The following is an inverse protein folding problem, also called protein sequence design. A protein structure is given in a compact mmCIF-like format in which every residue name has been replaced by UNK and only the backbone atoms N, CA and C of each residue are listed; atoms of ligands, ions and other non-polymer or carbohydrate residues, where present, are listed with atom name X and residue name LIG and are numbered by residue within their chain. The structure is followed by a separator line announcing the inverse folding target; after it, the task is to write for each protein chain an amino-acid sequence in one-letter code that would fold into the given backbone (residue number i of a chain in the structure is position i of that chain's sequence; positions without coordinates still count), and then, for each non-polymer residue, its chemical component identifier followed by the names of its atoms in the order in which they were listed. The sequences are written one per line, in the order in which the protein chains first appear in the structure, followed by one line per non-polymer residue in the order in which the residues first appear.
data_IF_498878775548
#
_entry.id   IF_498878775548
#
_cell.length_a   1.000
_cell.length_b   1.000
_cell.length_c   1.000
_cell.angle_alpha   90.00
_cell.angle_beta   90.00
_cell.angle_gamma   90.00
#
_symmetry.space_group_name_H-M   'P 1'
#
loop_
_entity.id
_entity.type
_entity.pdbx_description
1 polymer ?
#
# COMPACT_ATOMS: atom_id res chain seq x y z
N UNK A 1 11.84 -2.18 30.36
CA UNK A 1 10.59 -1.61 29.38
C UNK A 1 10.48 -0.10 29.03
N UNK A 2 10.75 0.21 28.10
CA UNK A 2 10.39 1.66 28.01
C UNK A 2 9.03 1.68 27.49
N UNK A 3 7.79 2.74 28.13
CA UNK A 3 6.85 2.36 28.23
C UNK A 3 6.23 3.19 27.24
N UNK A 4 6.19 2.66 25.79
CA UNK A 4 4.97 2.86 24.17
C UNK A 4 4.44 3.68 24.63
N UNK A 5 4.35 5.00 24.50
CA UNK A 5 3.28 5.45 24.47
C UNK A 5 2.15 4.69 23.32
N UNK A 6 0.78 4.67 23.69
CA UNK A 6 -0.19 3.86 23.21
C UNK A 6 -1.28 5.04 22.91
N UNK A 7 -1.62 4.93 21.00
CA UNK A 7 -2.14 5.66 20.40
C UNK A 7 -3.64 4.93 20.42
N UNK A 8 -5.09 5.83 20.06
CA UNK A 8 -6.08 4.99 19.75
C UNK A 8 -6.20 5.22 18.09
N UNK A 9 -6.77 4.52 17.46
CA UNK A 9 -7.05 4.47 16.23
C UNK A 9 -7.50 5.58 15.52
N UNK A 10 -8.37 6.69 16.73
CA UNK A 10 -9.22 7.32 16.11
C UNK A 10 -8.18 8.83 15.81
N UNK A 11 -7.26 8.25 16.84
CA UNK A 11 -6.57 9.71 16.56
C UNK A 11 -5.43 9.84 15.89
N UNK A 12 -4.65 8.07 14.92
CA UNK A 12 -4.19 7.98 14.00
C UNK A 12 -4.56 8.75 12.65
N UNK A 13 -5.67 8.23 12.62
CA UNK A 13 -6.48 8.70 11.25
C UNK A 13 -6.89 10.06 11.32
N UNK A 14 -6.51 11.06 12.12
CA UNK A 14 -6.50 12.39 11.87
C UNK A 14 -5.17 13.14 11.28
N UNK A 15 -4.09 12.19 11.19
CA UNK A 15 -2.63 12.24 10.82
C UNK A 15 -2.31 11.58 9.46
N UNK A 16 -3.76 12.72 8.08
CA UNK A 16 -3.82 11.91 7.32
C UNK A 16 -3.41 12.73 5.82
N UNK A 17 -2.13 13.90 5.66
CA UNK A 17 -1.87 14.48 5.10
C UNK A 17 -0.55 14.85 5.18
N UNK A 18 0.00 14.73 3.87
CA UNK A 18 1.51 15.01 3.26
C UNK A 18 2.50 15.55 4.27
N UNK A 19 2.32 16.64 5.34
CA UNK A 19 2.63 17.30 6.19
C UNK A 19 2.53 17.00 7.00
N UNK A 20 1.72 16.00 7.75
CA UNK A 20 1.35 15.22 9.38
C UNK A 20 0.78 13.71 8.78
N UNK A 21 1.65 13.02 8.39
CA UNK A 21 1.13 11.83 7.98
C UNK A 21 1.47 10.47 9.14
N UNK A 22 1.03 9.93 9.61
CA UNK A 22 1.01 8.77 10.34
C UNK A 22 0.27 7.20 9.49
N UNK A 23 1.28 6.00 9.89
CA UNK A 23 0.20 5.13 9.71
C UNK A 23 0.67 3.79 10.66
N UNK A 24 -0.08 3.06 10.76
CA UNK A 24 0.07 2.02 11.31
C UNK A 24 0.46 0.52 10.41
N UNK A 25 1.49 -0.13 10.79
CA UNK A 25 2.40 -1.39 10.70
C UNK A 25 2.58 -2.45 11.66
N UNK A 26 2.16 -3.50 11.77
CA UNK A 26 1.88 -4.73 12.65
C UNK A 26 1.57 -3.62 13.84
N UNK A 27 0.60 -3.05 14.03
CA UNK A 27 0.38 -2.82 15.70
C UNK A 27 0.93 -1.62 16.10
N UNK A 28 1.97 -1.07 15.29
CA UNK A 28 3.30 0.28 15.72
C UNK A 28 2.43 0.97 15.00
N UNK A 29 2.81 2.52 15.57
CA UNK A 29 2.27 3.77 14.73
C UNK A 29 3.58 4.42 14.59
N UNK A 30 3.52 5.05 12.98
CA UNK A 30 5.10 5.12 12.84
C UNK A 30 4.54 7.10 11.99
N UNK A 31 5.25 7.68 12.41
CA UNK A 31 5.62 9.12 12.09
C UNK A 31 6.50 9.44 10.66
N UNK A 32 5.86 9.18 9.40
CA UNK A 32 6.49 8.85 8.51
C UNK A 32 6.45 10.47 7.63
N UNK A 33 6.14 11.59 8.13
CA UNK A 33 6.17 13.34 7.61
C UNK A 33 7.81 13.16 7.22
N UNK A 34 8.42 13.40 7.89
CA UNK A 34 9.38 13.58 7.45
C UNK A 34 10.17 12.40 6.14
N UNK A 35 9.78 10.97 5.87
CA UNK A 35 10.39 10.43 5.26
C UNK A 35 9.15 10.45 3.55
N UNK A 36 8.26 11.62 3.55
CA UNK A 36 7.46 11.40 2.49
C UNK A 36 8.25 11.52 1.01
N UNK A 37 9.10 12.41 0.97
CA UNK A 37 9.48 12.41 -0.06
C UNK A 37 11.27 11.56 -0.34
N UNK A 38 11.51 11.62 0.59
CA UNK A 38 12.98 10.30 0.87
C UNK A 38 12.20 8.52 0.37
N UNK A 39 10.86 8.43 0.49
CA UNK A 39 10.18 7.06 0.34
C UNK A 39 10.31 6.86 -1.05
N UNK A 40 11.26 5.47 -1.80
CA UNK A 40 11.69 4.85 -3.10
C UNK A 40 10.07 4.62 -3.75
N UNK A 41 9.24 4.13 -3.13
CA UNK A 41 7.93 4.18 -3.71
C UNK A 41 6.83 5.44 -3.87
N UNK A 42 7.88 6.58 -3.89
CA UNK A 42 6.76 7.31 -3.88
C UNK A 42 5.92 8.20 -2.55
N UNK A 43 5.60 9.26 -2.81
CA UNK A 43 4.72 9.76 -1.60
C UNK A 43 3.19 9.33 -1.35
N UNK A 44 3.13 9.60 -2.85
CA UNK A 44 1.47 9.24 -3.38
C UNK A 44 0.79 7.70 -2.75
N UNK A 45 1.79 6.92 -2.47
CA UNK A 45 1.84 5.86 -2.07
C UNK A 45 1.78 5.82 -0.31
N UNK A 46 2.27 6.47 0.18
CA UNK A 46 2.20 6.21 1.64
C UNK A 46 0.94 7.43 1.75
N UNK A 47 0.71 8.45 1.26
CA UNK A 47 -0.25 8.98 1.11
C UNK A 47 -1.51 8.53 1.02
N UNK A 48 -1.68 7.60 0.44
CA UNK A 48 -3.51 6.45 -0.01
C UNK A 48 -2.81 5.71 1.45
N UNK A 49 -1.79 5.55 2.02
CA UNK A 49 -1.86 4.69 3.19
C UNK A 49 -1.67 4.98 5.02
N UNK A 50 -2.21 6.50 4.64
CA UNK A 50 -1.97 7.31 5.69
C UNK A 50 -3.24 6.90 6.17
N UNK A 51 -3.27 7.67 8.00
CA UNK A 51 -3.89 7.70 8.45
C UNK A 51 -5.37 5.95 8.84
N UNK A 52 -4.49 4.99 8.65
CA UNK A 52 -5.05 3.27 8.61
C UNK A 52 -4.09 2.72 9.03
N UNK A 53 -4.33 1.42 9.59
CA UNK A 53 -3.42 0.29 9.23
C UNK A 53 -3.49 0.20 7.69
N UNK A 54 -1.95 0.01 7.76
CA UNK A 54 -0.93 -0.05 6.09
C UNK A 54 -0.36 -1.61 6.61
N UNK A 55 -0.47 -2.38 7.44
CA UNK A 55 0.35 -3.50 7.52
C UNK A 55 0.47 -4.31 5.59
N UNK A 56 -1.29 -4.80 5.64
CA UNK A 56 -0.97 -5.57 4.45
C UNK A 56 -0.52 -4.87 3.14
N UNK A 57 -0.76 -3.75 2.82
CA UNK A 57 -0.25 -2.19 2.23
C UNK A 57 1.19 -2.99 2.04
N UNK A 58 2.05 -2.51 2.90
CA UNK A 58 3.16 -3.16 3.47
C UNK A 58 3.71 -4.08 2.94
N UNK A 59 3.17 -5.49 3.96
CA UNK A 59 3.75 -6.36 3.21
C UNK A 59 3.74 -7.11 1.51
N UNK A 60 2.53 -6.57 1.21
CA UNK A 60 2.18 -7.03 -0.51
C UNK A 60 3.14 -6.18 -0.89
N UNK A 61 4.05 -5.28 -0.61
CA UNK A 61 5.08 -4.73 -1.31
C UNK A 61 5.59 -5.80 -1.85
N UNK A 62 6.40 -6.09 -0.30
CA UNK A 62 7.58 -7.08 0.07
C UNK A 62 9.36 -6.34 0.20
N UNK A 63 8.75 -5.27 1.22
CA UNK A 63 9.88 -4.64 1.61
C UNK A 63 11.24 -5.54 2.32
N UNK A 64 12.59 -4.96 2.07
CA UNK A 64 13.53 -5.71 2.54
C UNK A 64 13.77 -5.74 4.08
N UNK A 65 14.67 -6.18 4.41
CA UNK A 65 14.89 -6.27 5.69
C UNK A 65 15.54 -4.75 5.90
N UNK A 66 16.20 -4.29 5.16
CA UNK A 66 17.68 -3.29 5.75
C UNK A 66 15.94 -1.69 5.75
N UNK A 67 14.92 -2.03 5.00
CA UNK A 67 13.91 -1.03 4.92
C UNK A 67 12.77 -1.63 6.29
N UNK A 68 12.98 -2.19 6.86
CA UNK A 68 12.23 -2.75 8.06
C UNK A 68 12.87 -2.06 8.74
N UNK A 69 14.51 -2.43 9.14
CA UNK A 69 15.70 -1.75 10.00
C UNK A 69 15.26 -0.34 10.39
N UNK A 70 15.09 0.28 8.39
CA UNK A 70 15.12 1.61 8.80
C UNK A 70 13.76 2.36 9.30
N UNK A 71 12.69 1.70 9.58
CA UNK A 71 11.23 1.83 10.07
C UNK A 71 11.48 2.30 11.57
N UNK A 72 12.68 1.78 12.57
CA UNK A 72 12.15 1.86 13.76
C UNK A 72 12.31 3.34 14.43
N UNK A 73 13.28 4.07 13.04
CA UNK A 73 13.57 5.57 13.77
C UNK A 73 12.24 6.44 13.38
N UNK A 74 11.36 5.91 13.01
CA UNK A 74 9.92 6.60 12.71
C UNK A 74 9.02 5.91 13.78
N UNK A 75 9.07 5.20 14.67
CA UNK A 75 8.49 4.69 15.59
C UNK A 75 7.80 5.03 16.53
N UNK A 76 6.75 6.10 16.84
CA UNK A 76 6.52 7.22 17.94
C UNK A 76 5.35 6.62 18.94
N UNK A 77 4.84 5.19 18.71
CA UNK A 77 4.18 3.91 19.60
C UNK A 77 3.63 3.08 19.41
N UNK A 78 2.75 2.63 20.11
CA UNK A 78 2.00 1.56 19.78
C UNK A 78 0.48 2.03 19.39
N UNK A 79 -0.47 1.10 18.83
CA UNK A 79 -1.84 1.39 18.42
C UNK A 79 -2.63 0.25 19.29
N UNK A 80 -3.85 1.10 20.26
CA UNK A 80 -4.71 0.28 20.59
C UNK A 80 -5.56 -0.16 19.57
N UNK A 81 -5.29 -1.84 19.45
CA UNK A 81 -5.31 -2.82 18.39
C UNK A 81 -7.22 -3.23 18.44
N UNK A 82 -7.48 -2.69 20.29
CA UNK A 82 -9.45 -3.19 20.47
C UNK A 82 -9.83 -1.85 19.52
N UNK A 83 -9.14 -0.60 18.93
CA UNK A 83 -9.96 0.14 18.32
C UNK A 83 -9.60 -0.08 17.30
N UNK A 84 -9.27 -0.69 16.49
CA UNK A 84 -8.95 -0.22 15.02
C UNK A 84 -10.28 -1.08 14.15
N UNK A 85 -10.85 -0.68 13.10
CA UNK A 85 -12.22 -0.78 12.71
C UNK A 85 -11.67 -2.25 12.06
N UNK A 86 -12.65 -3.82 12.10
CA UNK A 86 -12.15 -4.84 12.16
C UNK A 86 -11.68 -4.98 10.35
N UNK A 87 -12.61 -4.01 9.57
CA UNK A 87 -12.51 -3.85 7.76
C UNK A 87 -11.31 -3.89 7.74
N UNK A 88 -10.29 -3.04 8.59
CA UNK A 88 -9.22 -2.36 8.21
C UNK A 88 -7.70 -3.52 8.78
N UNK A 89 -8.20 -4.04 9.94
CA UNK A 89 -7.08 -4.95 10.63
C UNK A 89 -6.68 -6.11 9.79
N UNK A 90 -5.14 -6.07 10.20
CA UNK A 90 -4.41 -6.86 9.37
C UNK A 90 -4.81 -8.35 10.06
N UNK A 91 -4.99 -9.66 9.32
CA UNK A 91 -5.10 -11.33 9.95
C UNK A 91 -4.05 -11.66 8.79
N UNK A 92 -2.86 -11.90 10.18
CA UNK A 92 -1.65 -12.90 9.59
C UNK A 92 -2.43 -13.72 8.75
N UNK A 93 -1.45 -13.93 7.43
CA UNK A 93 -1.92 -15.18 6.41
C UNK A 93 -1.77 -16.57 7.50
N UNK A 94 -2.92 -17.30 7.42
CA UNK A 94 -3.17 -18.66 8.40
C UNK A 94 -4.44 -18.36 9.56
N UNK A 95 -5.24 -17.55 9.64
CA UNK A 95 -6.46 -17.25 10.21
C UNK A 95 -7.36 -17.09 9.13
N UNK A 96 -8.16 -17.81 8.51
CA UNK A 96 -9.31 -17.74 7.33
C UNK A 96 -10.51 -17.10 8.03
N UNK A 97 -11.30 -16.32 7.15
CA UNK A 97 -12.40 -15.19 6.83
C UNK A 97 -12.50 -14.72 5.57
N UNK A 98 -13.44 -15.48 5.31
CA UNK A 98 -14.05 -15.17 3.60
C UNK A 98 -15.16 -13.75 3.95
N UNK A 99 -14.16 -13.02 3.50
CA UNK A 99 -15.60 -11.74 3.35
C UNK A 99 -15.75 -11.63 1.31
N UNK A 100 -16.75 -11.42 1.24
CA UNK A 100 -17.33 -11.43 -0.14
C UNK A 100 -17.60 -10.24 -0.46
N UNK A 101 -17.11 -9.70 -2.07
CA UNK A 101 -17.44 -8.44 -2.38
C UNK A 101 -16.06 -7.43 -2.33
N UNK A 102 -15.08 -8.44 -3.37
CA UNK A 102 -13.68 -7.40 -3.70
C UNK A 102 -13.98 -7.09 -5.51
N UNK A 103 -15.31 -6.58 -5.20
CA UNK A 103 -15.11 -6.30 -7.06
C UNK A 103 -13.90 -5.27 -7.35
N UNK A 104 -12.93 -6.24 -8.06
CA UNK A 104 -11.27 -5.78 -8.40
C UNK A 104 -11.45 -4.66 -9.30
N UNK A 105 -11.49 -3.23 -9.72
CA UNK A 105 -11.54 -2.74 -11.20
C UNK A 105 -9.83 -2.86 -11.33
N UNK A 106 -9.29 -3.07 -10.12
CA UNK A 106 -7.88 -2.61 -10.55
C UNK A 106 -7.19 -3.97 -11.14
N UNK A 107 -7.01 -5.20 -11.66
CA UNK A 107 -6.80 -6.14 -11.97
C UNK A 107 -7.08 -6.03 -13.42
N UNK A 108 -8.68 -5.79 -13.76
CA UNK A 108 -9.01 -5.94 -14.98
C UNK A 108 -8.58 -4.51 -15.77
N UNK A 109 -7.98 -3.61 -14.76
CA UNK A 109 -7.07 -2.22 -15.48
C UNK A 109 -5.46 -3.18 -16.32
N UNK A 110 -5.19 -3.11 -15.34
CA UNK A 110 -3.70 -3.74 -15.77
C UNK A 110 -3.98 -4.90 -16.66
N UNK A 111 -4.70 -5.92 -17.12
CA UNK A 111 -5.37 -6.63 -17.66
C UNK A 111 -5.20 -5.98 -18.93
N UNK A 112 -6.20 -4.58 -19.33
CA UNK A 112 -6.51 -4.15 -20.64
C UNK A 112 -4.47 -3.04 -21.16
N UNK A 113 -4.01 -2.80 -19.87
CA UNK A 113 -2.61 -1.75 -20.21
C UNK A 113 -2.17 -2.96 -20.98
N UNK A 114 -2.04 -4.15 -20.17
CA UNK A 114 -1.21 -5.34 -21.30
C UNK A 114 -1.60 -5.66 -22.52
N UNK A 115 -2.67 -5.65 -22.89
CA UNK A 115 -3.46 -5.85 -23.86
C UNK A 115 -3.10 -4.99 -25.24
N UNK A 116 -3.70 -3.90 -24.89
CA UNK A 116 -3.64 -2.38 -25.72
C UNK A 116 -2.86 -2.45 -26.59
N UNK A 117 -1.33 -2.16 -25.77
CA UNK A 117 0.12 -2.04 -26.41
C UNK A 117 -0.22 -3.43 -27.54
N UNK A 118 -0.14 -4.67 -27.28
CA UNK A 118 0.09 -5.85 -28.37
C UNK A 118 -0.71 -5.92 -29.52
N UNK A 119 -2.12 -5.33 -28.94
CA UNK A 119 -2.99 -5.46 -30.17
C UNK A 119 -2.68 -4.22 -30.82
N UNK A 120 -2.46 -3.14 -30.49
CA UNK A 120 -1.35 -1.87 -31.27
C UNK A 120 -0.82 -2.43 -32.58
N UNK A 121 0.61 -3.15 -31.66
CA UNK A 121 1.82 -4.11 -32.77
C UNK A 121 1.18 -5.09 -33.86
N UNK A 122 0.21 -5.73 -33.20
CA UNK A 122 -0.29 -6.77 -33.93
C UNK A 122 -0.90 -6.14 -35.23
N UNK A 123 -1.66 -4.79 -35.03
CA UNK A 123 -2.24 -4.69 -36.24
C UNK A 123 -1.40 -3.62 -37.23
N UNK A 124 -0.50 -3.15 -36.33
CA UNK A 124 0.86 -2.45 -36.84
C UNK A 124 1.64 -3.49 -37.92
N UNK A 125 1.92 -5.01 -37.45
CA UNK A 125 2.45 -5.71 -38.10
C UNK A 125 1.51 -6.40 -38.91
N UNK A 126 0.25 -6.46 -39.32
CA UNK A 126 -0.74 -7.19 -40.43
C UNK A 126 -0.48 -5.95 -41.47
N UNK A 127 -1.13 -5.07 -40.75
CA UNK A 127 -0.73 -3.42 -41.91
C UNK A 127 0.26 -3.67 -43.00
N UNK A 128 1.64 -3.77 -42.04
CA UNK A 128 3.33 -3.76 -43.22
C UNK A 128 2.79 -4.90 -43.40
N UNK A 129 2.44 -6.51 -42.98
CA UNK A 129 2.43 -7.47 -44.56
C UNK A 129 1.52 -7.39 -44.77
N UNK A 130 0.39 -6.93 -45.23
CA UNK A 130 -0.46 -6.00 -46.31
C UNK A 130 -0.21 -5.61 -47.22
N UNK A 131 0.72 -4.63 -47.17
CA UNK A 131 1.10 -3.32 -47.94
C UNK A 131 2.58 -3.47 -48.40
N UNK A 132 3.42 -4.75 -47.90
CA UNK A 132 4.55 -5.40 -48.52
C UNK A 132 4.06 -6.14 -49.54
N UNK A 133 2.79 -6.73 -49.40
CA UNK A 133 2.38 -7.57 -50.98
C UNK A 133 1.95 -7.04 -51.95
N UNK A 134 2.24 -5.78 -52.35
CA UNK A 134 1.94 -5.28 -53.89
C UNK A 134 3.39 -4.60 -53.88
#
# INVERSE_FOLDING_TARGET
MASSKVYLFDEVSKHNKTKDCWLIISGKVYDVTSFMDDHPGGDEVLLSSTGKDATNDFEDVGHSDDAREMMEKYVIGEVDVTTVPTKRLYVAPGLGGTNPKDDKPGFLIKILQLLVPLLILGLALAVRTYTKKE
#
